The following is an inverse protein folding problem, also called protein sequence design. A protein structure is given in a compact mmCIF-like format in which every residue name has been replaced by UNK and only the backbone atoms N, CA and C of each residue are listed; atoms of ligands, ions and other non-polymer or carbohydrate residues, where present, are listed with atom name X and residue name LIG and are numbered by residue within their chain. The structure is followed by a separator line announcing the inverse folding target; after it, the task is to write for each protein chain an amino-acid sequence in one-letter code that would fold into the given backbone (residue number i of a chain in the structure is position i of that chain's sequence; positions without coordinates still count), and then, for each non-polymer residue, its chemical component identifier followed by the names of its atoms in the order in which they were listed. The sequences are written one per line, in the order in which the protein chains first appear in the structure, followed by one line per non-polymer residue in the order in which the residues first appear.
data_IF_409194377846
#
_entry.id   IF_409194377846
#
_cell.length_a   1.000
_cell.length_b   1.000
_cell.length_c   1.000
_cell.angle_alpha   90.00
_cell.angle_beta   90.00
_cell.angle_gamma   90.00
#
_symmetry.space_group_name_H-M   'P 1'
#
loop_
_entity.id
_entity.type
_entity.pdbx_description
1 polymer ?
#
# COMPACT_ATOMS: atom_id res chain seq x y z
N UNK A 1 42.24 21.68 -9.74
CA UNK A 1 42.04 20.65 -10.41
C UNK A 1 40.61 20.47 -11.20
N UNK A 2 40.18 21.10 -12.21
CA UNK A 2 38.14 20.59 -12.32
C UNK A 2 38.34 18.98 -12.35
N UNK A 3 37.46 18.66 -11.68
CA UNK A 3 36.57 17.66 -11.62
C UNK A 3 35.96 17.69 -12.57
N UNK A 4 36.14 17.01 -14.02
CA UNK A 4 35.47 16.44 -15.01
C UNK A 4 34.21 15.93 -14.76
N UNK A 5 33.11 16.49 -15.39
CA UNK A 5 31.71 15.80 -14.80
C UNK A 5 32.00 14.02 -15.84
N UNK A 6 32.39 13.24 -14.68
CA UNK A 6 32.23 11.76 -15.24
C UNK A 6 30.70 11.83 -15.45
N UNK A 7 30.15 11.76 -16.64
CA UNK A 7 28.78 11.46 -17.34
C UNK A 7 28.82 9.91 -16.52
N UNK A 8 28.49 9.61 -15.57
CA UNK A 8 28.15 8.18 -15.48
C UNK A 8 27.77 7.14 -16.76
N UNK A 9 28.16 5.79 -16.51
CA UNK A 9 27.64 5.15 -17.60
C UNK A 9 26.16 4.84 -17.19
N UNK A 10 25.40 3.95 -18.49
CA UNK A 10 24.10 3.57 -17.74
C UNK A 10 24.04 3.06 -16.78
N UNK A 11 25.11 1.78 -16.22
CA UNK A 11 25.56 1.31 -15.07
C UNK A 11 24.88 1.88 -14.03
N UNK A 12 26.06 2.83 -13.76
CA UNK A 12 25.80 3.49 -12.37
C UNK A 12 24.70 4.21 -12.35
N UNK A 13 23.88 4.79 -13.19
CA UNK A 13 22.40 5.53 -12.72
C UNK A 13 21.25 4.23 -12.52
N UNK A 14 21.55 3.26 -13.40
CA UNK A 14 20.65 1.89 -13.14
C UNK A 14 21.09 1.48 -11.20
N UNK A 15 22.04 1.40 -11.22
CA UNK A 15 22.86 1.46 -9.65
C UNK A 15 22.12 1.95 -8.60
N UNK A 16 22.63 3.12 -9.19
CA UNK A 16 22.00 4.15 -8.17
C UNK A 16 20.38 4.54 -8.07
N UNK A 17 19.93 4.60 -9.17
CA UNK A 17 18.39 4.15 -9.10
C UNK A 17 17.74 3.04 -8.12
N UNK A 18 18.71 1.56 -8.31
CA UNK A 18 17.63 0.41 -8.03
C UNK A 18 18.43 1.34 -6.02
N UNK A 19 19.83 1.25 -5.89
CA UNK A 19 20.09 1.68 -4.56
C UNK A 19 18.96 2.79 -3.89
N UNK A 20 18.51 3.56 -4.68
CA UNK A 20 17.27 4.22 -4.14
C UNK A 20 15.62 3.59 -3.92
N UNK A 21 15.21 2.74 -4.70
CA UNK A 21 13.97 1.83 -4.42
C UNK A 21 14.55 0.99 -3.67
N UNK A 22 15.41 0.35 -3.53
CA UNK A 22 15.68 -1.12 -2.11
C UNK A 22 15.54 0.01 -0.96
N UNK A 23 16.53 1.19 -1.07
CA UNK A 23 15.95 2.09 0.75
C UNK A 23 14.23 2.53 0.60
N UNK A 24 13.79 2.61 -0.31
CA UNK A 24 12.35 2.98 -0.12
C UNK A 24 11.68 1.78 -0.40
N UNK A 25 11.51 0.64 -0.53
CA UNK A 25 11.39 -0.51 -0.67
C UNK A 25 11.09 -1.30 1.22
N UNK A 26 12.51 -0.98 1.74
CA UNK A 26 12.88 -1.37 2.56
C UNK A 26 11.89 -0.74 3.64
N UNK A 27 12.05 0.84 3.73
CA UNK A 27 11.84 1.78 4.51
C UNK A 27 9.98 1.66 4.60
N UNK A 28 9.48 1.24 3.53
CA UNK A 28 7.91 1.39 3.66
C UNK A 28 7.76 -0.03 3.81
N UNK A 29 8.44 -1.54 3.81
CA UNK A 29 8.49 -2.93 4.57
C UNK A 29 7.95 -2.88 5.97
N UNK A 30 9.17 -1.85 6.47
CA UNK A 30 9.20 -1.42 7.83
C UNK A 30 7.98 -0.60 8.40
N UNK A 31 7.28 0.28 7.78
CA UNK A 31 6.49 1.05 8.04
C UNK A 31 5.40 0.36 8.22
N UNK A 32 4.96 -1.21 7.55
CA UNK A 32 3.77 -2.13 7.56
C UNK A 32 3.07 -1.75 6.37
N UNK A 33 4.04 -1.36 5.75
CA UNK A 33 3.41 -1.43 3.93
C UNK A 33 2.42 -2.13 3.56
N UNK A 34 2.99 -3.63 3.71
CA UNK A 34 2.28 -4.70 3.62
C UNK A 34 0.88 -5.19 3.80
N UNK A 35 0.77 -4.68 5.12
CA UNK A 35 -0.51 -5.24 6.64
C UNK A 35 -1.56 -3.63 5.51
N UNK A 36 -1.05 -2.33 5.22
CA UNK A 36 -1.67 -1.45 4.96
C UNK A 36 -1.98 -1.59 3.61
N UNK A 37 -1.21 -1.90 2.48
CA UNK A 37 -1.32 -1.91 0.66
C UNK A 37 -2.61 -2.76 0.86
N UNK A 38 -3.42 -1.97 0.68
CA UNK A 38 -4.77 -2.97 0.53
C UNK A 38 -5.00 -2.92 -0.79
N UNK A 39 -4.75 -3.55 -1.61
CA UNK A 39 -4.92 -3.76 -3.08
C UNK A 39 -5.76 -4.14 -3.70
N UNK A 40 -6.64 -4.75 -2.77
CA UNK A 40 -7.88 -5.03 -2.92
C UNK A 40 -8.98 -3.37 -3.10
N UNK A 41 -8.70 -3.19 -2.06
CA UNK A 41 -9.54 -2.08 -1.58
C UNK A 41 -9.07 -0.82 -2.61
N UNK A 42 -7.86 -0.58 -3.12
CA UNK A 42 -7.91 0.70 -4.30
C UNK A 42 -8.85 -0.11 -5.94
N UNK A 43 -8.67 -1.30 -6.09
CA UNK A 43 -8.88 -1.81 -7.55
C UNK A 43 -10.43 -2.74 -7.47
N UNK A 44 -10.78 -3.34 -6.26
CA UNK A 44 -11.88 -4.03 -5.99
C UNK A 44 -12.62 -3.49 -4.88
N UNK A 45 -12.49 -2.51 -3.99
CA UNK A 45 -13.24 -1.21 -3.56
C UNK A 45 -14.70 -1.41 -4.39
N UNK A 46 -15.83 -1.23 -4.14
CA UNK A 46 -16.90 -1.19 -4.57
C UNK A 46 -16.59 0.54 -4.27
N UNK A 47 -16.75 1.46 -5.68
CA UNK A 47 -17.29 2.70 -4.70
C UNK A 47 -18.16 2.88 -4.35
N UNK A 48 -17.97 4.04 -2.67
CA UNK A 48 -18.31 4.38 -1.98
C UNK A 48 -20.26 4.78 -2.81
N UNK A 49 -21.89 4.06 -1.54
CA UNK A 49 -22.54 3.71 -2.45
C UNK A 49 -23.42 5.60 -2.39
N UNK A 50 -23.42 5.57 -3.66
CA UNK A 50 -23.90 7.34 -3.88
C UNK A 50 -25.54 7.29 -3.72
N UNK A 51 -25.62 7.58 -2.19
CA UNK A 51 -27.07 7.78 -1.91
C UNK A 51 -26.97 6.59 -0.69
N UNK A 52 -28.82 6.01 -0.97
CA UNK A 52 -28.97 5.14 0.60
C UNK A 52 -28.08 3.56 0.49
N UNK A 53 -27.95 3.18 -0.92
CA UNK A 53 -27.28 2.18 -0.89
C UNK A 53 -28.27 0.72 -1.76
N UNK A 54 -29.47 1.38 -1.82
CA UNK A 54 -30.61 0.90 -2.24
C UNK A 54 -30.22 -0.01 -3.54
N UNK A 55 -29.72 0.22 -4.23
CA UNK A 55 -29.50 -0.23 -5.80
C UNK A 55 -28.33 -1.42 -5.93
N UNK A 56 -27.87 -1.52 -4.63
CA UNK A 56 -26.18 -2.23 -4.58
C UNK A 56 -27.04 -3.77 -4.16
N UNK A 57 -27.83 -4.03 -4.10
CA UNK A 57 -29.10 -5.40 -3.62
C UNK A 57 -28.06 -5.76 -1.84
N UNK A 58 -28.51 -6.89 -1.76
CA UNK A 58 -28.71 -7.42 -0.18
C UNK A 58 -27.11 -7.16 -0.10
N UNK A 59 -26.23 -6.58 1.14
CA UNK A 59 -25.01 -6.67 1.29
C UNK A 59 -25.19 -7.80 2.22
N UNK A 60 -24.59 -8.65 2.00
CA UNK A 60 -24.23 -10.46 2.94
C UNK A 60 -22.97 -10.26 3.32
N UNK A 61 -23.10 -9.44 4.28
CA UNK A 61 -22.09 -9.74 6.16
C UNK A 61 -21.02 -9.56 5.50
N UNK A 62 -20.11 -8.38 5.32
CA UNK A 62 -19.03 -8.58 5.96
C UNK A 62 -18.94 -7.58 6.98
N UNK A 63 -19.70 -8.31 8.31
CA UNK A 63 -19.79 -7.87 9.51
C UNK A 63 -18.58 -8.64 10.74
N UNK A 64 -17.22 -8.38 10.61
CA UNK A 64 -16.44 -8.72 11.29
C UNK A 64 -16.67 -7.74 12.65
N UNK A 65 -17.88 -7.98 13.20
CA UNK A 65 -18.14 -7.25 14.82
C UNK A 65 -17.05 -7.92 15.13
N UNK A 66 -16.11 -7.51 15.84
CA UNK A 66 -15.14 -8.44 16.70
C UNK A 66 -15.91 -7.88 18.40
N UNK A 67 -16.90 -8.74 18.75
CA UNK A 67 -17.65 -8.44 19.94
C UNK A 67 -16.54 -8.47 21.23
N UNK A 68 -16.02 -7.67 22.04
CA UNK A 68 -15.03 -8.04 22.40
C UNK A 68 -15.55 -7.96 23.89
N UNK A 69 -16.94 -8.35 24.28
CA UNK A 69 -17.71 -8.25 25.40
C UNK A 69 -18.12 -9.28 26.26
N UNK A 70 -17.75 -10.53 25.74
CA UNK A 70 -17.72 -11.90 26.17
C UNK A 70 -16.72 -12.72 26.71
N UNK A 71 -15.52 -11.84 27.91
CA UNK A 71 -15.24 -12.62 28.44
C UNK A 71 -15.04 -12.58 30.02
N UNK A 72 -15.78 -13.66 30.88
CA UNK A 72 -16.85 -13.60 32.07
C UNK A 72 -15.86 -13.85 33.22
N UNK A 73 -16.79 -13.08 34.53
CA UNK A 73 -16.83 -13.25 35.52
C UNK A 73 -15.71 -12.77 36.55
#
# INVERSE_FOLDING_TARGET
MADEPESGGPYEIILFVGGILLVLVLLWYYNGGPDKADLRGLFLAPPMPVGSGDAYGPQLSATTTIDTRVNKQ
#
